data_IF_665191838351
#
_entry.id   IF_665191838351
#
_cell.length_a   1.000
_cell.length_b   1.000
_cell.length_c   1.000
_cell.angle_alpha   90.00
_cell.angle_beta   90.00
_cell.angle_gamma   90.00
#
_symmetry.space_group_name_H-M   'P 1'
#
loop_
_entity.id
_entity.type
_entity.pdbx_description
1 polymer ?
#
# COMPACT_ATOMS: atom_id res chain seq x y z
N UNK A 1 10.69 12.85 -0.63
CA UNK A 1 9.37 12.20 -0.67
C UNK A 1 8.79 12.18 -1.53
N UNK A 2 7.12 11.64 -1.48
CA UNK A 2 6.87 11.52 -2.97
C UNK A 2 6.76 12.86 -2.99
N UNK A 3 6.18 13.30 -4.96
CA UNK A 3 6.14 14.82 -4.95
C UNK A 3 4.53 14.20 -5.48
N UNK A 4 3.39 14.95 -4.37
CA UNK A 4 1.94 14.79 -4.06
C UNK A 4 1.73 15.80 -5.31
N UNK A 5 2.39 17.07 -5.71
CA UNK A 5 1.66 17.78 -6.38
C UNK A 5 1.26 17.43 -7.63
N UNK A 6 2.11 15.98 -8.15
CA UNK A 6 1.71 15.66 -9.77
C UNK A 6 0.66 14.95 -9.43
N UNK A 7 -0.06 14.53 -10.69
CA UNK A 7 -0.72 13.87 -10.94
C UNK A 7 -0.47 11.61 -10.38
N UNK A 8 0.31 11.28 -11.10
CA UNK A 8 1.26 10.41 -11.35
C UNK A 8 1.40 9.89 -9.53
N UNK A 9 2.15 11.21 -8.73
CA UNK A 9 2.79 11.06 -7.27
C UNK A 9 1.36 11.01 -6.10
N UNK A 10 0.42 11.63 -6.61
CA UNK A 10 -1.31 11.13 -5.44
C UNK A 10 -1.06 9.90 -6.45
N UNK A 11 -0.59 9.11 -6.92
CA UNK A 11 -2.01 7.92 -7.60
C UNK A 11 -0.55 7.18 -7.00
N UNK A 12 0.74 7.10 -6.80
CA UNK A 12 1.75 6.20 -5.80
C UNK A 12 1.69 6.64 -4.22
N UNK A 13 1.14 7.73 -3.59
CA UNK A 13 1.35 7.86 -2.77
C UNK A 13 0.22 7.48 -1.87
N UNK A 14 -1.41 7.30 -2.39
CA UNK A 14 -2.32 6.56 -1.63
C UNK A 14 -1.71 4.97 -2.17
N UNK A 15 -0.86 4.24 -2.90
CA UNK A 15 -1.10 3.02 -3.03
C UNK A 15 0.06 2.63 -2.23
N UNK A 16 0.99 3.63 -1.63
CA UNK A 16 2.22 3.33 -1.17
C UNK A 16 1.28 3.13 0.42
N UNK A 17 1.09 4.24 0.78
CA UNK A 17 -0.15 4.62 2.34
C UNK A 17 -1.06 3.27 2.61
N UNK A 18 -1.76 2.99 1.08
CA UNK A 18 -2.77 1.11 1.91
C UNK A 18 -1.26 0.67 1.79
N UNK A 19 -0.29 0.27 1.00
CA UNK A 19 0.51 -0.63 1.51
C UNK A 19 1.23 -0.56 3.24
N UNK A 20 1.37 0.23 3.50
CA UNK A 20 2.30 0.95 4.65
C UNK A 20 1.15 0.78 5.90
N UNK A 21 -0.30 1.31 5.48
CA UNK A 21 -1.22 1.25 6.61
C UNK A 21 -2.41 -0.08 6.93
N UNK A 22 -2.27 -1.15 6.19
CA UNK A 22 -2.78 -2.02 5.85
C UNK A 22 -2.22 -3.59 5.42
N UNK A 23 -1.36 -3.23 5.12
CA UNK A 23 -0.43 -4.92 4.71
C UNK A 23 -0.45 -5.40 4.19
N UNK A 24 -1.37 -4.75 2.78
CA UNK A 24 -2.13 -5.64 1.88
C UNK A 24 -0.78 -5.78 0.73
N UNK A 25 -1.46 -6.69 -0.39
CA UNK A 25 -0.54 -7.11 -1.31
C UNK A 25 -0.36 -6.03 -2.35
N UNK A 26 0.42 -5.67 -3.55
CA UNK A 26 0.49 -4.71 -3.90
C UNK A 26 -0.71 -4.85 -4.96
N UNK A 27 -0.93 -6.59 -5.37
CA UNK A 27 -2.22 -7.13 -6.04
C UNK A 27 -3.28 -6.37 -5.56
N UNK A 28 -3.51 -6.67 -4.35
CA UNK A 28 -4.90 -6.30 -4.14
C UNK A 28 -5.46 -5.00 -4.22
N UNK A 29 -4.02 -3.73 -4.14
CA UNK A 29 -4.04 -2.55 -3.72
C UNK A 29 -4.11 -1.87 -5.64
N UNK A 30 -3.38 -2.52 -6.61
CA UNK A 30 -3.64 -1.92 -7.43
C UNK A 30 -4.91 -2.42 -8.42
N UNK A 31 -5.55 -3.80 -7.97
CA UNK A 31 -7.29 -4.08 -8.58
C UNK A 31 -8.63 -3.21 -7.68
N UNK A 32 -8.02 -2.30 -6.49
CA UNK A 32 -9.02 -1.52 -5.99
C UNK A 32 -10.10 -0.76 -6.91
N UNK A 33 -11.37 -1.17 -6.53
CA UNK A 33 -12.78 -0.38 -7.70
C UNK A 33 -13.21 0.30 -6.65
N UNK A 34 -14.05 1.12 -7.29
CA UNK A 34 -14.53 1.70 -6.23
C UNK A 34 -15.85 1.22 -5.05
N UNK A 35 -16.23 -0.34 -6.18
CA UNK A 35 -17.42 -0.78 -5.00
C UNK A 35 -16.59 -1.23 -3.83
N UNK A 36 -15.42 -1.47 -3.96
CA UNK A 36 -14.50 -2.34 -2.43
C UNK A 36 -14.64 -1.06 -1.60
N UNK A 37 -15.13 0.53 -1.45
CA UNK A 37 -14.70 1.35 -1.03
C UNK A 37 -16.19 1.48 -0.46
N UNK A 38 -16.25 1.36 1.09
CA UNK A 38 -17.48 1.85 1.80
C UNK A 38 -17.29 2.93 2.93
N UNK A 39 -17.72 3.98 1.70
CA UNK A 39 -16.88 5.48 2.78
C UNK A 39 -18.15 5.49 4.23
N UNK A 40 -19.13 5.30 3.73
CA UNK A 40 -19.91 5.35 5.25
C UNK A 40 -19.55 4.41 5.73
N UNK A 41 -19.03 3.20 5.80
CA UNK A 41 -18.90 2.55 6.84
C UNK A 41 -17.12 2.51 7.63
N UNK A 42 -16.45 3.29 6.60
CA UNK A 42 -15.47 3.41 6.45
C UNK A 42 -14.40 2.28 6.60
N UNK A 43 -14.79 1.24 5.41
CA UNK A 43 -13.99 0.34 5.25
C UNK A 43 -14.02 -0.05 3.70
N UNK A 44 -12.70 -0.73 3.55
CA UNK A 44 -12.33 -1.09 2.47
C UNK A 44 -12.82 -3.20 2.01
N UNK A 45 -13.62 -3.57 1.17
CA UNK A 45 -13.68 -4.95 1.35
C UNK A 45 -13.70 -5.87 -0.05
N UNK A 46 -12.38 -6.67 0.50
CA UNK A 46 -12.09 -7.34 -1.09
C UNK A 46 -11.87 -8.44 -1.01
N UNK A 47 -11.88 -9.48 -2.09
CA UNK A 47 -11.26 -10.49 -1.99
C UNK A 47 -9.82 -10.75 -2.71
N UNK A 48 -9.20 -11.03 -1.39
CA UNK A 48 -7.69 -11.49 -2.13
C UNK A 48 -7.26 -11.81 -3.37
N UNK A 49 -6.60 -11.30 -3.93
CA UNK A 49 -6.44 -12.02 -5.27
C UNK A 49 -5.52 -13.36 -5.22
N UNK A 50 -4.22 -14.08 -4.06
CA UNK A 50 -3.61 -14.86 -4.31
C UNK A 50 -4.62 -15.74 -3.29
N UNK A 51 -5.33 -15.31 -2.76
CA UNK A 51 -5.87 -16.76 -1.59
C UNK A 51 -7.40 -16.87 -1.39
N UNK A 52 -8.10 -15.54 -2.41
CA UNK A 52 -9.28 -15.73 -3.24
C UNK A 52 -10.32 -15.79 -1.40
N UNK A 53 -9.44 -15.26 -0.38
CA UNK A 53 -10.32 -14.90 0.77
C UNK A 53 -11.14 -13.62 0.46
N UNK A 54 -11.80 -13.39 1.18
CA UNK A 54 -12.91 -12.06 1.94
C UNK A 54 -11.90 -12.01 2.77
N UNK A 55 -11.67 -9.87 2.62
CA UNK A 55 -11.03 -9.45 3.90
C UNK A 55 -11.83 -8.30 3.57
N UNK A 56 -12.00 -7.63 5.17
CA UNK A 56 -12.78 -6.36 5.67
C UNK A 56 -11.68 -5.64 6.42
N UNK A 57 -11.17 -4.36 5.80
CA UNK A 57 -10.12 -3.52 6.80
C UNK A 57 -10.48 -2.13 6.86
N UNK A 58 -10.54 -0.99 7.97
CA UNK A 58 -10.96 -0.20 8.00
C UNK A 58 -10.35 0.43 7.25
N UNK A 59 -10.38 1.80 6.50
CA UNK A 59 -10.29 2.81 6.20
C UNK A 59 -9.96 4.40 6.94
N UNK A 60 -8.79 4.59 7.19
CA UNK A 60 -8.54 5.81 7.97
C UNK A 60 -8.58 6.78 7.27
N UNK A 61 -9.11 8.19 8.59
CA UNK A 61 -8.78 9.25 7.42
C UNK A 61 -7.96 9.71 6.19
N UNK A 62 -7.01 9.08 6.79
CA UNK A 62 -5.73 9.46 6.12
C UNK A 62 -5.73 8.87 4.64
N UNK A 63 -6.14 7.57 4.82
CA UNK A 63 -6.40 6.44 3.32
C UNK A 63 -7.48 6.97 2.65
N UNK A 64 -8.42 7.52 3.35
CA UNK A 64 -9.43 8.28 2.31
C UNK A 64 -8.91 10.04 1.90
N UNK A 65 -8.59 10.37 2.36
CA UNK A 65 -7.81 11.49 1.83
C UNK A 65 -7.18 11.62 1.07
N UNK A 66 -6.25 10.29 0.76
CA UNK A 66 -5.14 10.15 -0.01
C UNK A 66 -5.84 9.42 -1.56
N UNK A 67 -6.56 8.72 -1.50
CA UNK A 67 -7.49 8.34 -2.49
C UNK A 67 -8.56 9.33 -2.98
N UNK A 68 -8.98 9.84 -2.06
CA UNK A 68 -10.06 11.37 -2.67
C UNK A 68 -8.98 12.07 -3.67
N UNK A 69 -7.75 12.41 -2.79
CA UNK A 69 -7.00 13.60 -3.27
C UNK A 69 -6.68 12.82 -4.97
N UNK A 70 -6.30 12.16 -4.72
CA UNK A 70 -6.22 10.97 -6.07
C UNK A 70 -7.08 11.30 -7.09
N UNK A 71 -8.20 10.67 -6.53
CA UNK A 71 -9.42 10.77 -7.62
C UNK A 71 -10.24 12.20 -8.13
N UNK A 72 -10.00 13.03 -7.51
CA UNK A 72 -9.63 15.14 -7.50
C UNK A 72 -8.88 15.10 -8.65
N UNK A 73 -7.87 14.96 -8.12
CA UNK A 73 -6.54 15.52 -8.80
C UNK A 73 -5.61 15.09 -9.78
N UNK A 74 -5.61 13.79 -9.81
CA UNK A 74 -4.86 13.26 -10.40
C UNK A 74 -5.20 12.19 -11.05
N UNK A 75 -6.34 11.54 -10.86
CA UNK A 75 -6.86 10.48 -11.88
C UNK A 75 -7.36 10.47 -13.21
N UNK A 76 -6.66 10.10 -14.28
CA UNK A 76 -7.08 10.48 -15.78
C UNK A 76 -9.02 10.23 -15.32
N UNK A 77 -9.44 11.11 -16.60
CA UNK A 77 -10.96 11.09 -17.20
C UNK A 77 -11.07 9.56 -17.66
N UNK A 78 -11.85 9.01 -16.95
CA UNK A 78 -12.26 7.39 -17.12
C UNK A 78 -13.69 6.67 -17.25
N UNK A 79 -14.10 6.05 -17.57
CA UNK A 79 -15.53 5.47 -17.72
C UNK A 79 -14.90 3.91 -16.48
N UNK A 80 -13.69 3.62 -16.51
CA UNK A 80 -13.27 2.46 -15.79
C UNK A 80 -14.14 2.68 -14.39
N UNK A 81 -14.11 1.13 -13.70
CA UNK A 81 -14.54 1.41 -12.06
C UNK A 81 -13.20 1.19 -11.49
N UNK A 82 -11.95 0.70 -11.74
CA UNK A 82 -10.74 0.82 -11.37
C UNK A 82 -10.28 1.90 -10.83
N UNK A 83 -10.04 2.57 -9.28
CA UNK A 83 -9.58 3.51 -8.87
C UNK A 83 -8.12 3.70 -9.24
N UNK A 84 -7.07 2.62 -9.64
CA UNK A 84 -6.21 2.97 -10.07
C UNK A 84 -5.64 2.66 -11.39
N UNK A 85 -4.73 3.89 -12.32
CA UNK A 85 -4.93 3.77 -13.99
C UNK A 85 -3.45 3.99 -14.01
N UNK A 86 -3.42 3.31 -15.03
CA UNK A 86 -2.09 4.04 -15.65
C UNK A 86 -2.18 5.41 -16.51
N UNK A 87 -0.96 6.06 -16.20
CA UNK A 87 -1.05 7.65 -16.98
C UNK A 87 -0.37 7.74 -18.01
N UNK A 88 -0.17 6.68 -18.49
CA UNK A 88 -0.18 6.68 -20.28
C UNK A 88 -1.43 6.05 -20.86
N UNK A 89 -1.45 6.79 -21.89
CA UNK A 89 -2.89 6.72 -22.90
C UNK A 89 -2.56 5.03 -23.18
N UNK A 90 -4.14 4.24 -23.17
CA UNK A 90 -5.20 4.66 -23.02
C UNK A 90 -5.51 4.64 -21.74
N UNK A 91 -4.76 5.27 -20.59
CA UNK A 91 -5.23 4.93 -19.42
C UNK A 91 -6.03 3.56 -18.56
N UNK A 92 -5.33 2.69 -19.43
CA UNK A 92 -5.51 1.30 -18.99
C UNK A 92 -5.87 1.56 -16.85
N UNK A 93 -6.60 0.63 -16.37
CA UNK A 93 -6.72 0.00 -14.87
C UNK A 93 -5.38 -0.72 -14.90
N UNK A 94 -4.96 -0.26 -13.37
CA UNK A 94 -3.47 -0.94 -13.48
C UNK A 94 -4.27 -2.70 -13.09
N UNK A 95 -3.25 -3.65 -13.30
CA UNK A 95 -3.10 -5.22 -12.73
C UNK A 95 -1.93 -5.28 -12.26
N UNK A 96 -2.66 -6.70 -11.37
CA UNK A 96 -1.46 -7.70 -10.90
C UNK A 96 -0.27 -7.69 -11.29
N UNK A 97 0.14 -7.51 -12.61
CA UNK A 97 2.07 -7.35 -13.10
C UNK A 97 2.14 -6.05 -12.68
N UNK A 98 1.51 -5.08 -12.28
CA UNK A 98 2.44 -3.43 -11.99
C UNK A 98 2.81 -4.30 -10.51
N UNK A 99 4.18 -4.34 -10.85
CA UNK A 99 4.97 -3.99 -9.47
C UNK A 99 5.70 -2.76 -9.46
N UNK A 100 5.68 -2.20 -7.77
CA UNK A 100 5.72 -0.69 -7.74
C UNK A 100 7.53 -0.48 -6.77
N UNK A 101 8.10 -1.60 -7.59
CA UNK A 101 9.32 -2.04 -6.82
C UNK A 101 10.45 -0.77 -7.94
N UNK A 102 10.40 -0.42 -8.41
CA UNK A 102 11.19 0.77 -8.85
C UNK A 102 10.99 2.57 -8.65
N UNK A 103 9.62 2.37 -8.19
CA UNK A 103 8.89 3.62 -8.10
C UNK A 103 9.11 3.81 -6.23
N UNK A 104 9.10 2.69 -5.62
CA UNK A 104 9.51 2.69 -4.34
C UNK A 104 11.13 2.76 -3.54
N UNK A 105 11.52 1.99 -4.65
CA UNK A 105 13.13 2.06 -4.86
C UNK A 105 14.04 3.85 -4.84
N UNK A 106 13.44 4.05 -5.75
CA UNK A 106 13.29 5.35 -6.01
C UNK A 106 13.38 6.69 -5.33
N UNK A 107 11.84 6.43 -4.66
CA UNK A 107 11.52 7.32 -2.95
C UNK A 107 12.24 6.71 -1.97
N UNK A 108 12.75 5.57 -1.66
CA UNK A 108 13.62 5.26 -0.58
C UNK A 108 15.01 6.12 -1.06
N UNK A 109 15.66 6.37 -2.33
CA UNK A 109 16.42 7.19 -2.22
C UNK A 109 16.79 8.26 -2.12
N UNK A 110 15.35 8.90 -2.23
CA UNK A 110 15.04 10.24 -2.39
C UNK A 110 14.66 10.80 -0.93
N UNK A 111 14.71 10.11 0.11
CA UNK A 111 13.99 9.92 1.24
C UNK A 111 16.06 9.76 2.23
N UNK A 112 17.00 9.40 1.44
CA UNK A 112 18.01 9.15 1.27
C UNK A 112 18.31 7.58 2.77
N UNK A 113 17.02 7.05 2.37
CA UNK A 113 17.12 5.25 2.96
C UNK A 113 17.77 4.44 1.89
N UNK A 114 19.30 3.83 2.43
CA UNK A 114 20.40 2.98 2.02
C UNK A 114 20.09 1.63 2.18
N UNK A 115 19.59 1.13 1.13
CA UNK A 115 19.28 -0.34 1.28
C UNK A 115 20.37 -1.24 0.37
N UNK A 116 21.10 -1.90 1.20
CA UNK A 116 22.29 -2.57 0.82
C UNK A 116 21.34 -3.94 0.07
N UNK A 117 22.52 -4.61 -0.78
CA UNK A 117 21.88 -5.96 -1.53
C UNK A 117 21.52 -6.93 -0.39
N UNK A 118 21.61 -6.84 0.54
CA UNK A 118 20.90 -7.73 1.78
C UNK A 118 19.94 -7.54 2.43
N UNK A 119 18.96 -5.79 2.14
CA UNK A 119 17.72 -5.55 2.41
C UNK A 119 16.98 -5.63 1.31
N UNK A 120 15.83 -6.36 2.06
CA UNK A 120 14.47 -6.55 1.15
C UNK A 120 14.42 -4.65 0.57
N UNK A 121 14.42 -4.63 -0.97
CA UNK A 121 13.94 -3.26 -1.00
C UNK A 121 12.74 -3.34 -2.31
N UNK A 122 11.86 -2.77 -2.07
CA UNK A 122 10.28 -2.54 -2.67
C UNK A 122 9.32 -3.21 -2.13
N UNK A 123 8.26 -3.05 -2.61
CA UNK A 123 6.65 -2.99 -1.75
C UNK A 123 6.64 -3.65 -0.74
N UNK A 124 6.91 -4.87 -0.41
CA UNK A 124 6.89 -6.54 0.21
C UNK A 124 7.44 -5.47 1.22
N UNK A 125 8.29 -4.52 1.44
CA UNK A 125 9.17 -3.85 2.31
C UNK A 125 8.01 -3.30 3.53
N UNK A 126 6.71 -2.53 2.71
CA UNK A 126 6.08 -1.61 3.22
C UNK A 126 5.29 -2.71 4.37
N UNK A 127 5.03 -3.97 3.55
CA UNK A 127 3.83 -5.03 4.50
C UNK A 127 4.97 -5.81 5.64
N UNK A 128 6.31 -5.76 5.50
CA UNK A 128 6.74 -6.27 6.62
C UNK A 128 7.09 -5.23 7.70
N UNK A 129 6.99 -3.77 7.31
CA UNK A 129 6.85 -3.15 8.08
C UNK A 129 5.96 -2.94 9.57
N UNK A 130 4.52 -3.12 8.29
CA UNK A 130 3.14 -3.22 9.07
C UNK A 130 3.19 -4.35 9.69
N UNK A 131 3.51 -5.35 9.52
CA UNK A 131 3.84 -6.31 10.54
C UNK A 131 4.38 -6.77 11.78
N UNK A 132 5.87 -6.06 11.52
CA UNK A 132 6.77 -5.77 12.41
C UNK A 132 6.12 -4.96 13.35
N UNK A 133 5.06 -3.81 12.93
CA UNK A 133 4.77 -2.75 13.95
C UNK A 133 3.51 -3.12 14.51
N UNK A 134 2.73 -4.20 14.11
CA UNK A 134 1.75 -4.56 14.88
C UNK A 134 2.43 -5.31 15.96
N UNK A 135 3.18 -5.84 15.39
CA UNK A 135 4.13 -7.20 16.76
C UNK A 135 5.00 -6.00 17.73
N UNK A 136 5.28 -4.82 17.66
CA UNK A 136 5.75 -4.16 18.43
C UNK A 136 4.82 -3.37 19.37
N UNK A 137 3.22 -3.31 18.78
CA UNK A 137 2.33 -3.05 19.64
C UNK A 137 1.46 -4.10 20.33
N UNK A 138 2.02 -5.25 20.32
CA UNK A 138 1.56 -6.36 20.89
C UNK A 138 0.17 -7.17 20.19
N UNK A 139 0.49 -7.22 19.34
CA UNK A 139 -0.19 -7.89 18.47
C UNK A 139 0.21 -9.43 18.22
N UNK A 140 -0.42 -10.17 18.56
CA UNK A 140 -0.38 -11.86 18.36
C UNK A 140 0.07 -12.26 17.28
N UNK A 141 0.76 -13.02 17.01
CA UNK A 141 1.48 -13.43 15.72
C UNK A 141 -0.04 -13.85 14.88
N UNK A 142 -0.56 -14.62 15.55
CA UNK A 142 -2.26 -15.23 14.82
C UNK A 142 -2.65 -14.07 14.10
N UNK A 143 -2.79 -12.93 15.05
CA UNK A 143 -4.13 -11.93 14.72
C UNK A 143 -3.07 -11.16 13.12
N UNK A 144 -2.28 -10.89 13.44
CA UNK A 144 -1.18 -10.60 12.31
C UNK A 144 -1.31 -11.31 10.94
N UNK A 145 -1.27 -12.85 11.19
CA UNK A 145 -0.96 -14.05 10.37
C UNK A 145 -2.46 -13.93 9.56
N UNK A 146 -3.75 -13.79 10.37
CA UNK A 146 -4.92 -13.65 9.72
C UNK A 146 -5.03 -12.33 9.03
N UNK A 147 -4.71 -11.24 9.14
CA UNK A 147 -4.82 -9.68 8.48
C UNK A 147 -4.05 -9.86 7.22
N UNK A 148 -2.94 -10.28 7.29
CA UNK A 148 -2.05 -10.76 5.99
C UNK A 148 -2.52 -11.88 5.48
N UNK A 149 -3.21 -12.66 5.68
CA UNK A 149 -3.89 -13.67 4.45
C UNK A 149 -2.73 -14.24 4.31
N UNK A 150 -2.33 -14.77 5.55
CA UNK A 150 -1.39 -15.91 5.49
C UNK A 150 -1.91 -17.62 5.74
N UNK A 151 -1.16 -18.51 5.30
CA UNK A 151 -1.76 -19.79 5.64
C UNK A 151 -1.05 -20.63 6.39
N UNK A 152 0.39 -19.71 6.57
CA UNK A 152 1.50 -20.04 7.62
C UNK A 152 1.97 -19.54 8.40
N UNK A 153 2.26 -19.75 9.65
CA UNK A 153 2.47 -18.64 10.73
C UNK A 153 4.23 -18.26 10.75
N UNK A 154 4.80 -19.81 9.74
CA UNK A 154 6.47 -19.31 9.61
C UNK A 154 6.63 -17.91 8.58
N UNK A 155 5.73 -17.34 8.22
CA UNK A 155 5.88 -16.05 7.24
C UNK A 155 5.98 -15.31 8.13
N UNK A 156 5.59 -15.71 9.30
CA UNK A 156 4.79 -14.15 9.94
C UNK A 156 6.48 -13.98 11.05
N UNK A 157 7.23 -14.75 11.03
CA UNK A 157 8.85 -14.91 11.87
C UNK A 157 9.79 -14.41 11.27
N UNK A 158 9.26 -14.34 9.69
CA UNK A 158 10.21 -14.26 9.24
C UNK A 158 10.34 -12.20 9.18
N UNK A 159 9.03 -11.75 9.48
CA UNK A 159 9.10 -9.61 9.60
C UNK A 159 9.78 -9.38 10.71
N UNK A 160 10.36 -10.59 11.97
CA UNK A 160 11.17 -9.84 12.83
C UNK A 160 12.52 -9.09 12.84
N UNK A 161 12.62 -9.42 11.24
CA UNK A 161 14.17 -8.81 11.07
C UNK A 161 14.27 -7.62 10.16
N UNK A 162 12.82 -6.70 10.07
CA UNK A 162 12.81 -5.22 9.43
C UNK A 162 12.72 -4.59 10.28
N UNK A 163 13.41 -3.18 10.24
CA UNK A 163 13.46 -2.00 10.72
C UNK A 163 12.41 -0.98 10.29
N UNK A 164 11.09 -0.68 10.93
CA UNK A 164 9.94 -0.41 11.02
C UNK A 164 10.03 1.67 10.77
N UNK A 165 11.25 2.03 11.35
CA UNK A 165 10.96 3.99 11.44
C UNK A 165 11.62 4.20 10.24
N UNK A 166 12.65 3.61 9.90
CA UNK A 166 13.15 4.30 8.42
C UNK A 166 12.04 4.33 7.36
N UNK A 167 10.86 3.24 7.23
CA UNK A 167 10.37 3.20 6.18
C UNK A 167 8.76 4.12 6.66
N UNK A 168 8.16 4.07 7.71
CA UNK A 168 6.79 5.81 8.04
C UNK A 168 7.94 6.98 7.61
N UNK A 169 9.23 7.50 7.72
CA UNK A 169 10.05 8.19 7.37
C UNK A 169 9.44 8.91 5.80
N UNK A 170 8.87 7.90 5.35
CA UNK A 170 9.06 7.56 3.59
C UNK A 170 7.69 8.84 3.66
N UNK A 171 6.25 8.53 4.47
CA UNK A 171 4.95 8.50 4.09
C UNK A 171 4.72 10.09 4.88
N UNK A 172 5.90 10.30 6.15
CA UNK A 172 5.81 11.34 6.45
C UNK A 172 6.49 12.86 6.18
N UNK A 173 7.34 12.64 4.84
CA UNK A 173 8.00 13.76 4.73
C UNK A 173 6.46 14.73 3.72
N UNK A 174 6.10 15.64 4.31
CA UNK A 174 5.30 16.42 3.99
C UNK A 174 4.46 17.28 4.76
N UNK A 175 4.50 17.62 5.86
CA UNK A 175 3.76 18.88 6.44
C UNK A 175 4.73 19.90 6.00
N UNK A 176 3.96 21.48 5.91
CA UNK A 176 4.31 21.96 5.84
C UNK A 176 4.76 23.01 7.19
#
# INVERSE_FOLDING_TARGET
GIDTASPIGKRNYAIFLLLARTGLRISDVVLLRFENIDWRKNCIRITQYKTGKPLSIPLSAEIGEAIIAYLKYGRPSSEESAIFLSHNAPFQPLNHHNNFNSEIRKYMRLAGIDFTAKRHSGVHTLRSSFATNMLKQGASLDNISQILGHSDINVATSYLRVDPEHLLSLIHISEP
#
